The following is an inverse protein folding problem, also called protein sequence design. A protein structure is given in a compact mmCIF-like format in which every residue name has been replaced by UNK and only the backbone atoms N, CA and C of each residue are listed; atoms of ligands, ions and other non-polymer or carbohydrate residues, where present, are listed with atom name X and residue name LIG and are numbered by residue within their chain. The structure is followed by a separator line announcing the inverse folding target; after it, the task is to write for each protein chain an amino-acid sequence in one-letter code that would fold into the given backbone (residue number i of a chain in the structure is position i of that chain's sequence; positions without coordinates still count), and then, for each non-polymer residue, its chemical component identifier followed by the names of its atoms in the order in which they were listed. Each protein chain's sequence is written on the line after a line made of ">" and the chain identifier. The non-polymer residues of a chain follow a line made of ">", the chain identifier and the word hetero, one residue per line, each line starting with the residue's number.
data_IF_032288470231
#
_entry.id   IF_032288470231
#
_cell.length_a   1.000
_cell.length_b   1.000
_cell.length_c   1.000
_cell.angle_alpha   90.00
_cell.angle_beta   90.00
_cell.angle_gamma   90.00
#
_symmetry.space_group_name_H-M   'P 1'
#
loop_
_entity.id
_entity.type
_entity.pdbx_description
1 polymer ?
#
# COMPACT_ATOMS: atom_id res chain seq x y z
N UNK A 1 8.38 4.94 -6.12
CA UNK A 1 7.18 4.31 -5.39
C UNK A 1 5.81 4.33 -6.11
N UNK A 2 5.08 3.53 -5.37
CA UNK A 2 3.69 4.12 -6.78
C UNK A 2 2.80 5.07 -6.55
N UNK A 3 3.10 6.00 -5.46
CA UNK A 3 2.54 7.46 -5.24
C UNK A 3 0.48 7.24 -5.11
N UNK A 4 -0.10 7.89 -3.89
CA UNK A 4 -0.96 7.93 -3.92
C UNK A 4 -2.08 8.11 -4.95
N UNK A 5 -3.35 7.65 -5.17
CA UNK A 5 -4.56 7.82 -5.71
C UNK A 5 -5.37 8.23 -5.37
N UNK A 6 -5.55 8.64 -4.14
CA UNK A 6 -6.84 9.71 -3.51
C UNK A 6 -6.28 10.00 -2.02
N UNK A 7 -6.85 10.69 -1.69
CA UNK A 7 -6.87 11.35 -0.04
C UNK A 7 -7.21 10.54 1.23
N UNK A 8 -6.36 10.26 2.25
CA UNK A 8 -6.47 9.83 3.34
C UNK A 8 -8.09 9.63 4.31
N UNK A 9 -8.68 10.83 3.96
CA UNK A 9 -9.63 10.52 4.60
C UNK A 9 -10.43 9.86 3.12
N UNK A 10 -10.49 10.27 1.88
CA UNK A 10 -11.01 9.13 1.10
C UNK A 10 -10.57 7.71 1.03
N UNK A 11 -9.26 7.18 1.58
CA UNK A 11 -9.47 6.34 1.93
C UNK A 11 -10.29 5.71 3.14
N UNK A 12 -10.32 6.17 4.21
CA UNK A 12 -10.95 6.15 5.40
C UNK A 12 -12.28 5.77 5.02
N UNK A 13 -12.73 6.82 4.74
CA UNK A 13 -14.32 6.34 4.42
C UNK A 13 -14.44 5.23 3.02
N UNK A 14 -13.71 5.00 2.39
CA UNK A 14 -14.14 4.08 1.47
C UNK A 14 -13.35 2.65 1.72
N UNK A 15 -12.50 2.54 2.13
CA UNK A 15 -11.98 0.91 2.87
C UNK A 15 -12.07 0.15 4.30
N UNK A 16 -13.44 -0.75 4.69
CA UNK A 16 -13.00 -1.64 5.54
C UNK A 16 -11.89 -1.93 5.71
N UNK A 17 -10.99 -1.50 6.89
CA UNK A 17 -9.73 -2.16 7.42
C UNK A 17 -10.00 -3.54 7.71
N UNK A 18 -10.51 -4.11 8.36
CA UNK A 18 -10.56 -5.59 8.75
C UNK A 18 -11.10 -6.30 7.15
N UNK A 19 -11.82 -6.10 6.37
CA UNK A 19 -11.92 -6.64 5.15
C UNK A 19 -10.83 -6.82 4.13
N UNK A 20 -9.92 -5.66 3.92
CA UNK A 20 -8.76 -5.70 3.28
C UNK A 20 -7.77 -6.75 3.82
N UNK A 21 -7.96 -6.69 5.16
CA UNK A 21 -7.08 -6.84 6.42
C UNK A 21 -7.13 -9.15 5.89
N UNK A 22 -8.08 -9.18 5.90
CA UNK A 22 -8.62 -10.85 5.67
C UNK A 22 -8.56 -10.92 3.64
N UNK A 23 -8.49 -10.14 3.30
CA UNK A 23 -8.25 -10.42 1.68
C UNK A 23 -6.63 -10.40 1.63
N UNK A 24 -5.87 -9.90 2.32
CA UNK A 24 -4.42 -9.89 2.61
C UNK A 24 -4.10 -11.23 2.97
N UNK A 25 -4.45 -11.73 4.02
CA UNK A 25 -4.63 -13.08 4.90
C UNK A 25 -4.65 -14.14 3.79
N UNK A 26 -5.74 -13.89 3.25
CA UNK A 26 -5.95 -14.86 2.17
C UNK A 26 -4.72 -15.09 0.90
N UNK A 27 -4.23 -14.01 0.72
CA UNK A 27 -3.19 -13.57 -0.26
C UNK A 27 -1.60 -14.31 0.22
N UNK A 28 -1.49 -14.69 1.53
CA UNK A 28 -0.46 -15.28 2.50
C UNK A 28 0.34 -13.60 2.63
N UNK A 29 -0.30 -12.66 2.94
CA UNK A 29 0.31 -11.57 3.89
C UNK A 29 -0.17 -11.36 5.03
N UNK A 30 0.90 -11.78 5.99
CA UNK A 30 0.57 -11.14 7.36
C UNK A 30 0.56 -9.95 7.79
N UNK A 31 -0.45 -9.53 8.17
CA UNK A 31 -0.18 -8.16 8.63
C UNK A 31 -0.03 -7.84 10.26
N UNK A 32 0.94 -7.46 10.56
CA UNK A 32 1.23 -6.81 12.43
C UNK A 32 0.83 -5.22 12.43
N UNK A 33 1.14 -4.76 11.70
CA UNK A 33 0.05 -3.13 12.14
C UNK A 33 0.18 -2.35 10.66
N UNK A 34 -0.71 -2.03 10.43
CA UNK A 34 -1.44 -0.85 9.34
C UNK A 34 -2.67 -0.60 9.52
N UNK A 35 -2.76 1.01 8.93
CA UNK A 35 -4.08 1.31 8.85
C UNK A 35 -5.12 1.56 7.82
N UNK A 36 -5.96 1.95 8.05
CA UNK A 36 -6.81 1.83 6.24
C UNK A 36 -6.67 2.71 5.72
N UNK A 37 -6.65 3.75 5.91
CA UNK A 37 -5.69 4.74 4.76
C UNK A 37 -3.99 4.55 4.24
N UNK A 38 -3.68 3.01 4.27
CA UNK A 38 -2.46 2.62 3.62
C UNK A 38 -2.85 1.55 3.26
N UNK A 39 -4.26 0.83 3.11
CA UNK A 39 -4.05 -0.24 1.87
C UNK A 39 -3.85 -0.26 0.74
N UNK A 40 -3.66 -1.33 -0.11
CA UNK A 40 -2.98 -1.45 -1.04
C UNK A 40 -3.82 -0.42 -2.44
N UNK A 41 -5.16 -0.47 -2.45
CA UNK A 41 -6.26 0.13 -3.41
C UNK A 41 -6.13 1.84 -3.19
N UNK A 42 -5.17 2.00 -1.96
CA UNK A 42 -5.13 4.02 -1.91
C UNK A 42 -3.91 4.23 -2.92
N UNK A 43 -3.16 3.70 -3.44
CA UNK A 43 -1.73 3.85 -3.90
C UNK A 43 -2.32 3.48 -5.56
N UNK A 44 -1.31 4.31 -6.60
CA UNK A 44 -1.35 3.69 -8.27
C UNK A 44 -0.95 2.14 -8.26
N UNK A 45 -1.06 1.37 -9.52
CA UNK A 45 -0.48 0.04 -9.56
C UNK A 45 0.90 0.58 -10.05
N UNK A 46 1.81 0.05 -9.45
CA UNK A 46 3.00 0.11 -9.23
C UNK A 46 3.54 -0.60 -10.83
N UNK A 47 2.80 -1.36 -10.86
CA UNK A 47 3.50 -2.21 -12.57
C UNK A 47 3.11 -1.18 -13.59
N UNK A 48 1.92 -0.18 -13.02
CA UNK A 48 2.10 0.81 -14.69
C UNK A 48 3.02 2.37 -14.10
N UNK A 49 3.03 2.34 -12.89
CA UNK A 49 4.32 3.58 -12.74
C UNK A 49 5.97 3.00 -13.51
N UNK A 50 6.46 1.70 -12.30
CA UNK A 50 7.60 1.76 -13.45
C UNK A 50 7.64 1.21 -14.65
N UNK A 51 6.36 0.87 -15.58
CA UNK A 51 6.10 0.77 -17.33
C UNK A 51 6.39 2.52 -17.59
N UNK A 52 5.83 3.27 -16.99
CA UNK A 52 6.24 4.40 -17.36
C UNK A 52 7.80 5.38 -16.90
N UNK A 53 8.38 4.66 -16.48
CA UNK A 53 9.79 5.00 -16.25
C UNK A 53 10.85 4.00 -16.98
N UNK A 54 10.65 2.98 -18.01
CA UNK A 54 10.95 1.96 -18.29
C UNK A 54 12.22 2.83 -19.43
N UNK A 55 12.52 3.70 -19.59
CA UNK A 55 13.43 4.59 -20.25
C UNK A 55 14.55 5.42 -19.16
N UNK A 56 14.07 5.19 -17.93
CA UNK A 56 14.97 5.82 -17.26
C UNK A 56 15.86 4.61 -16.07
N UNK A 57 14.88 3.37 -16.15
CA UNK A 57 14.92 2.82 -14.70
C UNK A 57 15.36 1.39 -15.32
N UNK A 58 16.30 0.41 -14.91
CA UNK A 58 15.85 -0.85 -15.11
C UNK A 58 15.78 -1.61 -13.71
N UNK A 59 14.25 -2.80 -14.22
CA UNK A 59 14.10 -3.55 -13.13
C UNK A 59 14.60 -4.64 -13.27
N UNK A 60 15.60 -4.62 -11.55
CA UNK A 60 16.67 -5.72 -10.94
C UNK A 60 16.03 -6.92 -10.61
N UNK A 61 14.94 -6.60 -10.01
CA UNK A 61 13.86 -7.76 -9.24
C UNK A 61 12.53 -7.09 -8.40
N UNK A 62 11.72 -7.95 -8.22
CA UNK A 62 10.38 -7.84 -7.52
C UNK A 62 10.44 -8.24 -6.17
N UNK A 63 9.83 -8.34 -5.02
CA UNK A 63 9.34 -8.31 -3.91
C UNK A 63 8.18 -8.39 -3.54
N UNK A 64 7.71 -9.84 -3.67
CA UNK A 64 5.84 -9.58 -2.80
C UNK A 64 6.27 -9.98 -1.39
N UNK A 65 5.52 -9.19 -0.68
CA UNK A 65 5.25 -9.06 0.82
C UNK A 65 4.95 -10.20 1.49
N UNK A 66 5.48 -10.43 2.38
CA UNK A 66 4.68 -12.00 3.39
C UNK A 66 4.31 -11.32 4.67
N UNK A 67 5.22 -10.23 4.92
CA UNK A 67 4.99 -9.35 6.15
C UNK A 67 4.84 -8.08 6.26
N UNK A 68 3.67 -7.48 7.22
CA UNK A 68 3.87 -6.18 6.82
C UNK A 68 4.09 -5.35 8.75
N UNK A 69 4.82 -4.52 9.09
CA UNK A 69 4.77 -3.51 10.16
C UNK A 69 4.70 -2.16 9.95
N UNK A 70 3.65 -1.06 10.17
CA UNK A 70 3.51 -0.20 9.81
C UNK A 70 3.95 0.24 11.29
N UNK A 71 4.63 1.67 11.23
CA UNK A 71 4.21 2.61 12.61
C UNK A 71 2.83 3.22 12.83
N UNK A 72 2.66 2.45 14.30
CA UNK A 72 0.64 3.13 14.59
C UNK A 72 1.11 4.19 15.73
N UNK A 73 2.01 5.11 15.39
CA UNK A 73 2.20 5.77 16.57
C UNK A 73 1.07 7.36 16.81
N UNK A 74 0.34 7.43 16.11
CA UNK A 74 -0.61 8.98 15.88
C UNK A 74 0.41 9.78 15.22
N UNK A 75 1.68 9.48 15.35
CA UNK A 75 1.85 10.66 14.82
C UNK A 75 1.17 11.52 13.32
N UNK A 76 1.51 13.28 13.45
CA UNK A 76 0.97 13.10 11.69
C UNK A 76 1.44 13.14 11.30
N UNK A 77 1.27 12.46 9.82
CA UNK A 77 1.79 11.90 9.05
C UNK A 77 2.34 13.36 8.82
N UNK A 78 3.73 13.24 8.31
CA UNK A 78 4.65 14.16 7.18
C UNK A 78 4.22 14.72 6.00
N UNK A 79 3.05 14.25 5.60
CA UNK A 79 2.17 14.50 4.19
C UNK A 79 1.47 15.89 4.57
#
# INVERSE_FOLDING_TARGET
>A
GAGRRMSRTAARDKYNWRAVQRDLEKRGVHVLSAGADEVPGVYKDIRDVMREQADLVDIVAQFDPKIVKMCDDGSRPED
#
